data_IF_960771279212
#
_entry.id   IF_960771279212
#
_cell.length_a   1.000
_cell.length_b   1.000
_cell.length_c   1.000
_cell.angle_alpha   90.00
_cell.angle_beta   90.00
_cell.angle_gamma   90.00
#
_symmetry.space_group_name_H-M   'P 1'
#
loop_
_entity.id
_entity.type
_entity.pdbx_description
1 polymer ?
#
# COMPACT_ATOMS: atom_id res chain seq x y z
N UNK A 1 -28.29 -15.31 -42.07
CA UNK A 1 -28.53 -15.26 -40.63
C UNK A 1 -27.35 -15.32 -40.08
N UNK A 2 -26.73 -14.74 -39.29
CA UNK A 2 -25.32 -14.47 -38.03
C UNK A 2 -25.45 -15.61 -36.94
N UNK A 3 -24.38 -15.62 -37.18
CA UNK A 3 -23.92 -16.33 -35.61
C UNK A 3 -22.54 -16.05 -35.28
N UNK A 4 -22.15 -15.08 -35.28
CA UNK A 4 -20.46 -14.33 -34.72
C UNK A 4 -20.78 -15.44 -32.97
N UNK A 5 -20.14 -16.11 -33.20
CA UNK A 5 -19.42 -17.01 -31.73
C UNK A 5 -19.13 -15.97 -30.70
N UNK A 6 -19.54 -15.82 -29.43
CA UNK A 6 -18.86 -14.95 -28.76
C UNK A 6 -17.41 -15.16 -28.37
N UNK A 7 -16.26 -14.54 -28.87
CA UNK A 7 -15.58 -14.33 -28.03
C UNK A 7 -15.45 -12.68 -27.32
N UNK A 8 -16.41 -12.97 -26.36
CA UNK A 8 -16.44 -12.00 -25.24
C UNK A 8 -14.70 -12.14 -24.64
N UNK A 9 -13.88 -11.55 -24.94
CA UNK A 9 -12.46 -11.77 -24.01
C UNK A 9 -12.98 -11.93 -22.74
N UNK A 10 -12.55 -13.19 -22.09
CA UNK A 10 -11.97 -13.56 -20.75
C UNK A 10 -10.77 -12.45 -19.81
N UNK A 11 -11.17 -11.19 -19.91
CA UNK A 11 -10.64 -10.35 -19.46
C UNK A 11 -10.52 -10.45 -18.20
N UNK A 12 -9.02 -11.05 -17.55
CA UNK A 12 -8.54 -11.67 -16.54
C UNK A 12 -8.25 -10.18 -15.72
N UNK A 13 -8.85 -9.67 -14.89
CA UNK A 13 -8.07 -8.49 -14.06
C UNK A 13 -6.67 -9.31 -13.10
N UNK A 14 -5.70 -8.46 -12.92
CA UNK A 14 -4.86 -8.78 -12.04
C UNK A 14 -5.26 -7.70 -11.08
N UNK A 15 -4.61 -7.88 -9.42
CA UNK A 15 -4.94 -6.62 -8.16
C UNK A 15 -3.32 -7.38 -7.47
N UNK A 16 -2.61 -6.20 -7.44
CA UNK A 16 -1.49 -6.25 -6.80
C UNK A 16 -1.95 -5.27 -5.99
N UNK A 17 -1.25 -5.24 -4.57
CA UNK A 17 -1.44 -4.69 -3.13
C UNK A 17 -0.28 -4.39 -2.26
N UNK A 18 0.11 -3.66 -2.15
CA UNK A 18 1.27 -3.41 -0.86
C UNK A 18 0.84 -2.69 0.03
N UNK A 19 0.66 -3.28 1.11
CA UNK A 19 -0.15 -2.93 2.65
C UNK A 19 1.22 -2.05 3.50
N UNK A 20 1.56 -1.12 3.57
CA UNK A 20 2.45 -0.79 4.50
C UNK A 20 2.02 -0.05 5.79
N UNK A 21 2.46 -1.04 6.96
CA UNK A 21 1.91 -1.05 7.78
C UNK A 21 2.88 -0.36 8.91
N UNK A 22 2.76 0.62 9.51
CA UNK A 22 3.14 0.84 10.97
C UNK A 22 3.03 -0.09 11.64
N UNK A 23 4.40 0.00 12.39
CA UNK A 23 4.10 -1.30 13.38
C UNK A 23 4.82 -0.74 14.70
N UNK A 24 5.00 0.61 14.64
CA UNK A 24 5.50 1.36 16.26
C UNK A 24 4.41 1.08 17.12
N UNK A 25 4.96 1.55 18.58
CA UNK A 25 4.46 1.43 19.38
C UNK A 25 3.13 2.42 19.87
N UNK A 26 3.01 3.73 19.00
CA UNK A 26 1.68 4.26 18.77
C UNK A 26 0.71 3.29 18.41
N UNK A 27 0.80 3.08 17.63
CA UNK A 27 0.01 1.80 16.59
C UNK A 27 -1.29 0.86 17.31
N UNK A 28 -0.41 0.55 18.82
CA UNK A 28 -0.98 -0.34 19.15
C UNK A 28 -2.73 -0.23 19.56
N UNK A 29 -3.43 0.52 20.05
CA UNK A 29 -4.39 0.59 20.13
C UNK A 29 -5.50 0.26 18.33
N UNK A 30 -4.51 0.55 17.91
CA UNK A 30 -5.40 0.10 16.12
C UNK A 30 -4.98 -1.00 15.49
N UNK A 31 -3.91 -1.14 15.45
CA UNK A 31 -3.18 -2.59 15.31
C UNK A 31 -3.79 -3.03 14.88
N UNK A 32 -4.99 -4.10 15.78
CA UNK A 32 -5.62 -5.02 15.82
C UNK A 32 -6.96 -5.10 14.96
N UNK A 33 -7.28 -3.54 14.86
CA UNK A 33 -8.12 -3.31 13.33
C UNK A 33 -7.50 -2.97 12.22
N UNK A 34 -6.26 -2.90 12.29
CA UNK A 34 -5.64 -2.72 10.59
C UNK A 34 -5.31 -4.14 10.19
N UNK A 35 -5.35 -4.97 11.15
CA UNK A 35 -5.18 -6.45 10.97
C UNK A 35 -6.28 -7.02 10.40
N UNK A 36 -7.12 -7.05 11.14
CA UNK A 36 -8.44 -7.20 10.78
C UNK A 36 -9.02 -6.83 9.47
N UNK A 37 -8.95 -5.62 9.13
CA UNK A 37 -9.08 -4.75 8.12
C UNK A 37 -8.19 -5.78 7.11
N UNK A 38 -6.81 -5.83 6.86
CA UNK A 38 -6.39 -6.43 5.92
C UNK A 38 -6.67 -7.80 5.77
N UNK A 39 -6.70 -8.60 6.62
CA UNK A 39 -6.95 -10.01 6.88
C UNK A 39 -8.90 -10.39 5.95
N UNK A 40 -9.51 -9.18 6.05
CA UNK A 40 -10.62 -9.32 5.00
C UNK A 40 -10.68 -8.77 3.92
N UNK A 41 -9.87 -7.79 3.43
CA UNK A 41 -10.15 -7.17 2.81
C UNK A 41 -9.84 -8.14 1.14
N UNK A 42 -8.76 -8.97 0.84
CA UNK A 42 -9.12 -9.86 -0.15
C UNK A 42 -10.22 -10.47 -0.69
N UNK A 43 -11.10 -10.81 0.51
CA UNK A 43 -12.01 -11.67 0.07
C UNK A 43 -13.54 -10.60 -0.49
N UNK A 44 -13.47 -9.49 0.36
CA UNK A 44 -14.18 -8.90 0.02
C UNK A 44 -13.71 -7.98 -1.24
N UNK A 45 -12.96 -8.09 -1.61
CA UNK A 45 -12.45 -7.29 -2.67
C UNK A 45 -12.84 -8.42 -4.19
N UNK A 46 -12.65 -9.38 -4.17
CA UNK A 46 -13.33 -10.91 -4.86
C UNK A 46 -15.10 -10.80 -4.57
N UNK A 47 -15.30 -10.25 -3.72
CA UNK A 47 -17.03 -10.42 -3.82
C UNK A 47 -17.30 -9.37 -4.35
N UNK A 48 -16.73 -7.80 -4.38
CA UNK A 48 -16.76 -6.66 -5.01
C UNK A 48 -17.10 -6.69 -6.34
N UNK A 49 -15.71 -7.48 -6.95
CA UNK A 49 -15.64 -7.29 -8.57
C UNK A 49 -16.49 -8.49 -9.06
N UNK A 50 -16.66 -10.20 -8.24
CA UNK A 50 -17.84 -10.64 -8.68
C UNK A 50 -19.04 -9.87 -8.80
N UNK A 51 -19.40 -9.09 -8.29
CA UNK A 51 -20.51 -8.22 -8.12
C UNK A 51 -21.25 -7.61 -9.10
N UNK A 52 -19.88 -7.11 -9.78
CA UNK A 52 -19.63 -6.42 -11.09
C UNK A 52 -19.38 -7.32 -12.28
N UNK A 53 -19.23 -8.41 -11.98
CA UNK A 53 -19.24 -9.02 -13.68
C UNK A 53 -17.70 -9.44 -13.59
N UNK A 54 -16.59 -9.11 -13.27
CA UNK A 54 -15.12 -9.08 -13.57
C UNK A 54 -14.63 -10.41 -12.72
N UNK A 55 -13.71 -10.79 -12.98
CA UNK A 55 -12.94 -11.97 -12.73
C UNK A 55 -12.00 -11.80 -12.26
N UNK A 56 -11.44 -11.75 -10.92
CA UNK A 56 -10.14 -11.26 -10.85
C UNK A 56 -8.85 -12.97 -11.15
N UNK A 57 -7.74 -12.63 -11.96
CA UNK A 57 -7.20 -14.15 -12.16
C UNK A 57 -5.89 -14.30 -11.50
N UNK A 58 -5.47 -12.95 -10.92
CA UNK A 58 -4.67 -12.91 -10.49
C UNK A 58 -5.00 -11.72 -9.23
N UNK A 59 -4.85 -12.55 -7.82
CA UNK A 59 -4.46 -11.39 -6.46
C UNK A 59 -3.38 -11.95 -5.98
N UNK A 60 -2.28 -10.56 -5.75
CA UNK A 60 -1.61 -10.79 -4.77
C UNK A 60 -1.49 -9.69 -3.87
N UNK A 61 -0.53 -9.95 -2.62
CA UNK A 61 -0.70 -8.97 -1.38
C UNK A 61 0.59 -9.41 -1.22
N UNK A 62 1.38 -8.31 -0.77
CA UNK A 62 2.71 -8.07 -0.03
C UNK A 62 2.46 -6.89 1.32
N UNK A 63 3.19 -7.21 1.97
CA UNK A 63 3.25 -6.60 3.74
C UNK A 63 4.69 -6.17 3.51
N UNK A 64 4.67 -4.88 3.87
CA UNK A 64 5.69 -3.95 4.47
C UNK A 64 5.44 -2.94 5.64
N UNK A 65 6.12 -3.90 7.03
CA UNK A 65 6.20 -3.18 8.30
C UNK A 65 6.83 -2.13 8.12
N UNK A 66 6.55 -0.94 8.57
CA UNK A 66 7.92 0.25 8.96
C UNK A 66 7.61 0.55 10.18
N UNK A 67 8.79 1.22 10.70
CA UNK A 67 8.95 1.72 12.41
C UNK A 67 9.86 3.32 11.83
N UNK A 68 10.70 2.99 12.88
CA UNK A 68 11.99 4.36 12.23
C UNK A 68 13.19 4.06 12.82
N UNK A 69 13.98 4.70 11.52
CA UNK A 69 15.40 4.19 10.83
C UNK A 69 16.42 5.13 12.34
N UNK A 70 15.50 5.74 12.61
CA UNK A 70 16.78 6.82 13.56
C UNK A 70 16.72 6.54 15.31
N UNK A 71 15.26 5.33 15.19
CA UNK A 71 15.60 4.95 16.72
C UNK A 71 16.28 3.37 16.63
N UNK A 72 15.70 2.12 15.97
CA UNK A 72 15.70 0.92 15.25
C UNK A 72 15.83 0.62 14.76
N UNK A 73 17.54 0.86 14.02
CA UNK A 73 17.35 -0.13 12.38
C UNK A 73 16.91 -1.08 11.77
N UNK A 74 17.14 -2.31 12.85
CA UNK A 74 17.39 -3.65 12.84
C UNK A 74 15.92 -4.22 12.46
N UNK A 75 15.03 -3.16 12.92
CA UNK A 75 13.68 -3.53 12.59
C UNK A 75 12.63 -2.97 12.62
N UNK A 76 13.39 -1.93 11.94
CA UNK A 76 12.50 -0.67 11.15
C UNK A 76 12.12 -0.66 9.77
N UNK A 77 12.60 -1.49 8.89
CA UNK A 77 11.43 -2.25 7.76
C UNK A 77 11.44 -3.35 7.67
N UNK A 78 10.67 -4.06 7.55
CA UNK A 78 10.51 -5.03 7.26
C UNK A 78 9.22 -6.31 5.96
N UNK A 79 9.78 -6.29 5.06
CA UNK A 79 9.31 -6.94 4.33
C UNK A 79 8.84 -8.26 3.27
N UNK A 80 7.63 -8.94 3.14
CA UNK A 80 7.03 -9.76 2.54
C UNK A 80 7.29 -10.21 1.05
N UNK A 81 7.82 -11.30 0.74
CA UNK A 81 6.61 -11.27 -1.32
C UNK A 81 6.08 -11.28 -1.22
N UNK A 82 5.52 -10.96 -2.61
CA UNK A 82 4.06 -11.21 -2.99
C UNK A 82 3.78 -12.57 -3.08
N UNK A 83 2.26 -12.35 -2.01
CA UNK A 83 1.64 -14.01 -1.69
C UNK A 83 0.49 -14.11 -2.71
N UNK A 84 0.23 -15.25 -3.45
CA UNK A 84 -0.68 -15.40 -4.19
C UNK A 84 -2.15 -15.63 -3.60
N UNK A 85 -2.96 -14.97 -4.13
CA UNK A 85 -4.16 -15.49 -2.90
C UNK A 85 -5.97 -16.29 -3.69
N UNK A 86 -6.25 -17.08 -3.29
CA UNK A 86 -6.23 -17.61 -2.13
C UNK A 86 -4.71 -18.50 -1.71
N UNK A 87 -4.06 -19.01 -2.88
CA UNK A 87 -3.34 -20.30 -2.88
C UNK A 87 -2.59 -20.20 -1.19
N UNK A 88 -1.62 -18.79 -0.92
CA UNK A 88 -0.80 -18.62 0.01
C UNK A 88 -1.76 -17.67 1.12
N UNK A 89 -3.29 -17.60 1.51
CA UNK A 89 -3.74 -16.94 2.52
C UNK A 89 -3.36 -17.57 3.58
N UNK A 90 -2.95 -18.79 3.83
CA UNK A 90 -2.28 -18.85 5.31
C UNK A 90 -0.96 -18.46 5.68
N UNK A 91 -0.13 -18.17 4.83
CA UNK A 91 1.25 -17.14 4.86
C UNK A 91 1.02 -15.95 4.93
N UNK A 92 0.41 -15.11 4.37
CA UNK A 92 -0.27 -13.73 4.89
C UNK A 92 -0.78 -13.80 5.61
N UNK A 93 -1.50 -14.13 6.40
CA UNK A 93 -2.48 -14.52 7.42
C UNK A 93 -1.26 -14.44 9.02
N UNK A 94 -0.26 -15.20 8.50
CA UNK A 94 0.61 -15.71 9.62
C UNK A 94 1.32 -13.85 9.68
N UNK A 95 1.50 -13.39 8.29
CA UNK A 95 2.37 -12.43 8.35
C UNK A 95 1.52 -11.08 9.06
N UNK A 96 0.80 -10.83 8.99
CA UNK A 96 -0.11 -10.23 9.42
C UNK A 96 -0.54 -9.87 10.90
N UNK A 97 -0.63 -11.23 11.06
CA UNK A 97 -0.45 -11.60 12.89
C UNK A 97 -0.24 -11.26 13.45
N UNK A 98 2.01 -11.51 12.82
CA UNK A 98 3.11 -11.37 13.42
C UNK A 98 3.21 -10.14 13.07
N UNK A 99 2.65 -8.65 13.03
CA UNK A 99 2.49 -7.50 13.21
C UNK A 99 2.91 -7.23 14.67
N UNK A 100 3.80 -6.88 15.11
CA UNK A 100 4.10 -6.73 16.57
C UNK A 100 4.28 -5.05 16.69
N UNK A 101 3.19 -4.25 17.74
CA UNK A 101 3.51 -2.61 17.72
C UNK A 101 4.89 -2.43 18.90
N UNK A 102 5.97 -2.21 18.35
CA UNK A 102 7.37 -2.11 19.09
C UNK A 102 8.56 -1.07 18.44
N UNK A 103 9.25 -0.01 18.99
CA UNK A 103 10.40 1.12 18.66
C UNK A 103 9.14 2.30 17.95
N UNK A 104 9.99 3.28 17.55
CA UNK A 104 9.40 4.04 16.88
C UNK A 104 9.65 5.09 17.53
N UNK A 105 10.70 5.45 18.34
CA UNK A 105 11.30 6.52 18.93
C UNK A 105 10.33 7.38 19.60
N UNK A 106 10.94 8.97 18.70
CA UNK A 106 10.57 10.15 18.65
C UNK A 106 9.50 9.93 17.18
N UNK A 107 8.33 10.60 17.26
CA UNK A 107 7.49 10.30 16.10
C UNK A 107 8.57 11.99 15.03
N UNK A 108 8.33 12.09 14.05
CA UNK A 108 8.13 11.37 12.97
C UNK A 108 8.68 9.76 13.03
N UNK A 109 7.82 8.97 11.81
CA UNK A 109 8.11 7.86 11.13
C UNK A 109 8.94 7.34 10.28
N UNK A 110 9.24 6.40 9.59
CA UNK A 110 9.43 6.27 8.51
C UNK A 110 9.02 5.36 7.06
N UNK A 111 8.19 6.46 7.08
CA UNK A 111 6.76 5.79 6.12
C UNK A 111 6.91 5.92 4.63
N UNK A 112 7.76 7.03 4.59
CA UNK A 112 8.17 7.50 3.00
C UNK A 112 9.01 6.41 2.67
N UNK A 113 9.91 5.87 3.53
CA UNK A 113 10.67 4.86 3.11
C UNK A 113 9.85 3.62 2.51
N UNK A 114 8.74 3.35 3.29
CA UNK A 114 7.90 2.06 3.23
C UNK A 114 7.46 2.18 1.61
N UNK A 115 7.08 3.70 1.42
CA UNK A 115 6.48 3.88 0.05
C UNK A 115 7.29 3.61 -0.75
N UNK A 116 8.73 4.10 -0.49
CA UNK A 116 9.72 4.02 -1.91
C UNK A 116 10.08 2.47 -1.90
N UNK A 117 10.02 1.74 -1.26
CA UNK A 117 9.64 0.51 -1.35
C UNK A 117 8.92 -0.49 -1.64
N UNK A 118 7.77 0.51 -1.19
CA UNK A 118 6.76 -0.41 -2.52
C UNK A 118 6.57 0.28 -3.61
N UNK A 119 6.74 1.01 -4.23
CA UNK A 119 6.53 1.53 -5.39
C UNK A 119 8.31 0.60 -6.53
N UNK A 120 9.06 0.12 -5.85
CA UNK A 120 10.10 -0.54 -6.43
C UNK A 120 9.54 -1.78 -6.69
N UNK A 121 8.14 -2.55 -6.09
CA UNK A 121 7.93 -4.05 -6.29
C UNK A 121 7.54 -4.26 -7.22
N UNK A 122 8.13 -5.70 -7.16
CA UNK A 122 7.72 -6.55 -8.66
C UNK A 122 6.40 -6.59 -9.29
N UNK A 123 5.62 -5.71 -9.71
CA UNK A 123 4.55 -5.36 -9.91
C UNK A 123 3.58 -6.39 -11.58
N UNK A 124 2.49 -6.32 -11.50
CA UNK A 124 1.93 -7.54 -12.35
C UNK A 124 2.22 -6.53 -13.81
N UNK A 125 3.10 -7.14 -14.72
CA UNK A 125 2.87 -6.17 -15.93
C UNK A 125 2.14 -6.98 -17.32
N UNK A 126 1.96 -8.14 -17.20
CA UNK A 126 1.79 -9.31 -17.90
C UNK A 126 0.45 -9.42 -18.75
N UNK A 127 -0.75 -8.70 -17.63
CA UNK A 127 -2.02 -9.26 -17.90
C UNK A 127 -2.72 -7.81 -18.31
N UNK A 128 -3.88 -7.37 -19.53
CA UNK A 128 -4.04 -6.38 -19.75
C UNK A 128 -4.81 -5.69 -18.78
N UNK A 129 -5.64 -5.71 -18.09
CA UNK A 129 -5.96 -4.90 -16.83
C UNK A 129 -5.81 -5.25 -15.67
N UNK A 130 -4.77 -4.03 -15.03
CA UNK A 130 -3.71 -4.65 -13.97
C UNK A 130 -4.24 -3.25 -13.26
N UNK A 131 -3.79 -3.52 -11.33
CA UNK A 131 -4.22 -2.47 -11.02
C UNK A 131 -3.04 -3.00 -9.48
N UNK A 132 -2.46 -1.90 -9.44
CA UNK A 132 -1.65 -1.97 -8.24
C UNK A 132 -1.55 -1.25 -7.24
N UNK A 133 -1.72 -1.41 -5.95
CA UNK A 133 -2.32 -0.32 -5.19
C UNK A 133 -1.52 -0.32 -3.91
N UNK A 134 -1.00 0.26 -3.43
CA UNK A 134 -0.26 1.01 -2.33
C UNK A 134 -1.16 1.38 -1.23
N UNK A 135 -1.01 1.05 -0.32
CA UNK A 135 -2.21 1.54 0.97
C UNK A 135 -1.00 1.85 2.08
N UNK A 136 -0.90 2.82 3.20
CA UNK A 136 -0.45 3.35 3.81
C UNK A 136 -1.46 2.90 5.24
N UNK A 137 -0.82 2.53 6.28
CA UNK A 137 -1.89 2.73 7.61
C UNK A 137 -0.79 3.19 8.64
N UNK A 138 -0.99 4.33 9.22
CA UNK A 138 0.21 4.91 10.28
C UNK A 138 -0.88 6.34 10.86
N UNK A 139 -0.04 6.32 12.54
CA UNK A 139 -0.81 7.48 13.10
C UNK A 139 0.02 8.28 13.41
N UNK A 140 1.34 8.78 12.54
CA UNK A 140 1.83 9.67 13.02
C UNK A 140 2.24 10.13 11.23
N UNK A 141 2.90 11.45 11.41
CA UNK A 141 3.57 12.35 10.14
C UNK A 141 4.94 11.31 9.79
N UNK A 142 5.22 11.60 8.82
CA UNK A 142 6.80 11.40 8.57
C UNK A 142 8.16 11.69 8.51
N UNK A 143 8.97 11.39 8.99
CA UNK A 143 10.20 11.94 9.16
C UNK A 143 10.42 12.13 7.03
N UNK A 144 11.12 13.69 6.83
CA UNK A 144 12.00 14.24 5.82
C UNK A 144 12.51 13.21 4.97
N UNK A 145 12.51 13.17 3.85
CA UNK A 145 13.49 11.82 2.70
C UNK A 145 14.74 12.80 2.84
N UNK A 146 15.78 11.92 3.14
CA UNK A 146 17.39 12.70 3.13
C UNK A 146 17.70 13.13 4.39
N UNK A 147 17.37 13.03 5.47
CA UNK A 147 17.57 13.23 6.84
C UNK A 147 18.61 12.88 6.89
N UNK A 148 19.86 13.12 7.32
CA UNK A 148 21.01 12.32 7.73
C UNK A 148 20.97 11.11 9.12
N UNK A 149 19.75 11.54 10.37
CA UNK A 149 19.74 11.04 10.91
C UNK A 149 19.05 9.62 10.91
N UNK A 150 18.27 9.18 9.42
CA UNK A 150 17.80 8.61 9.05
C UNK A 150 18.40 8.04 7.93
N UNK A 151 18.93 8.74 7.02
CA UNK A 151 19.88 7.64 5.92
C UNK A 151 21.27 7.41 6.26
N UNK A 152 22.00 7.90 7.65
CA UNK A 152 22.99 7.07 8.22
C UNK A 152 22.74 5.74 9.10
N UNK A 153 21.61 5.23 8.99
CA UNK A 153 21.04 4.08 10.11
C UNK A 153 21.48 2.55 8.88
N UNK A 154 22.00 1.70 9.51
CA UNK A 154 22.49 0.34 8.85
C UNK A 154 20.91 -0.14 8.18
N UNK A 155 21.12 -0.27 6.83
CA UNK A 155 19.91 -0.82 5.87
C UNK A 155 18.61 -0.18 5.99
N UNK A 156 19.21 1.44 5.69
CA UNK A 156 18.44 1.96 4.70
C UNK A 156 18.38 1.94 3.82
N UNK A 157 16.81 1.84 3.29
CA UNK A 157 16.20 1.33 1.63
C UNK A 157 17.36 2.52 0.48
N UNK A 158 18.01 1.53 -0.32
CA UNK A 158 18.95 2.11 -1.53
C UNK A 158 17.84 2.76 -2.33
N UNK A 159 16.87 2.24 -2.48
CA UNK A 159 15.60 2.84 -2.88
C UNK A 159 14.60 4.11 -2.94
N UNK A 160 14.94 4.06 -1.26
CA UNK A 160 14.66 5.59 -0.83
C UNK A 160 14.97 6.70 -1.46
N UNK A 161 14.26 7.51 -2.24
CA UNK A 161 15.14 8.93 -2.72
C UNK A 161 15.28 9.78 -1.66
N UNK A 162 16.05 10.80 -2.22
CA UNK A 162 16.46 12.08 -0.99
C UNK A 162 15.87 12.46 -0.62
N UNK A 163 14.10 13.13 -1.53
CA UNK A 163 13.51 14.21 -1.12
C UNK A 163 12.40 13.50 -1.81
N UNK A 164 11.29 14.35 -1.08
CA UNK A 164 9.93 14.24 -1.37
C UNK A 164 9.41 14.52 -3.13
N UNK A 165 10.25 15.08 -3.50
CA UNK A 165 9.72 15.45 -4.66
C UNK A 165 10.67 14.25 -5.76
N UNK A 166 11.81 13.54 -5.47
CA UNK A 166 12.92 12.86 -6.05
C UNK A 166 11.75 11.37 -5.82
N UNK A 167 10.96 11.18 -4.63
CA UNK A 167 9.77 10.25 -4.20
C UNK A 167 8.88 10.04 -5.64
N UNK A 168 8.15 11.85 -5.94
CA UNK A 168 6.72 12.30 -6.75
C UNK A 168 7.46 11.74 -8.21
N UNK A 169 9.12 12.13 -8.62
CA UNK A 169 9.20 11.54 -9.63
C UNK A 169 9.27 9.93 -9.69
N UNK A 170 9.57 9.13 -9.19
CA UNK A 170 9.76 7.68 -9.09
C UNK A 170 7.95 7.37 -8.97
N UNK A 171 6.92 7.83 -8.06
CA UNK A 171 5.35 8.20 -8.73
C UNK A 171 4.90 8.31 -10.38
N UNK A 172 5.43 9.89 -10.03
CA UNK A 172 4.90 10.61 -11.32
C UNK A 172 3.95 10.14 -11.89
N UNK A 173 3.59 11.12 -13.30
CA UNK A 173 2.13 11.33 -13.65
C UNK A 173 2.12 10.52 -15.08
N UNK A 174 0.86 10.52 -16.35
CA UNK A 174 0.74 10.43 -17.28
C UNK A 174 1.85 10.08 -18.16
N UNK A 175 2.51 11.42 -17.91
CA UNK A 175 3.92 11.67 -18.91
C UNK A 175 5.19 11.53 -18.70
N UNK A 176 5.66 11.17 -17.29
CA UNK A 176 6.50 10.95 -16.51
C UNK A 176 7.20 9.88 -17.09
N UNK A 177 8.21 9.94 -17.46
CA UNK A 177 9.78 8.88 -18.08
C UNK A 177 10.25 8.25 -16.92
N UNK A 178 10.50 8.40 -15.76
CA UNK A 178 10.84 8.29 -14.48
C UNK A 178 10.19 7.75 -13.43
N UNK A 179 8.98 7.13 -13.98
CA UNK A 179 7.86 6.67 -12.65
C UNK A 179 8.06 5.29 -13.20
N UNK A 180 8.59 4.70 -12.36
CA UNK A 180 8.26 2.95 -12.28
C UNK A 180 7.11 2.77 -11.95
N UNK A 181 5.81 2.70 -11.93
CA UNK A 181 4.66 2.32 -12.09
C UNK A 181 3.95 2.64 -13.12
N UNK A 182 2.76 2.34 -13.66
CA UNK A 182 2.12 2.83 -14.64
C UNK A 182 1.42 3.28 -14.42
N UNK A 183 0.72 4.54 -15.11
CA UNK A 183 -0.18 5.44 -14.25
C UNK A 183 -1.46 5.10 -14.26
N UNK A 184 -1.76 4.41 -15.19
CA UNK A 184 -3.46 3.74 -15.80
C UNK A 184 -3.44 3.09 -14.60
N UNK A 185 -3.04 2.17 -14.03
CA UNK A 185 -2.72 0.93 -13.14
C UNK A 185 -2.43 1.63 -11.42
N UNK A 186 -2.10 2.50 -11.04
CA UNK A 186 -1.21 2.87 -9.78
C UNK A 186 -2.32 3.32 -9.19
N UNK A 187 -2.48 3.13 -7.61
CA UNK A 187 -3.51 3.58 -6.80
C UNK A 187 -2.84 3.38 -5.62
N UNK A 188 -2.75 5.07 -5.10
CA UNK A 188 -2.07 5.41 -3.62
C UNK A 188 -3.49 5.77 -2.77
N UNK A 189 -3.34 4.75 -1.50
CA UNK A 189 -4.43 4.98 -0.48
C UNK A 189 -3.76 4.87 0.77
N UNK A 190 -4.11 6.12 1.71
CA UNK A 190 -3.18 6.80 2.92
C UNK A 190 -4.19 7.23 3.77
N UNK A 191 -3.73 6.27 4.80
CA UNK A 191 -4.69 6.12 6.36
C UNK A 191 -3.89 7.19 6.88
N UNK A 192 -3.71 8.06 7.75
CA UNK A 192 -2.79 8.87 8.22
C UNK A 192 -3.08 9.92 8.89
N UNK A 193 -2.82 11.01 9.94
CA UNK A 193 -3.47 12.28 10.18
C UNK A 193 -2.97 12.76 9.23
N UNK A 194 -3.88 13.91 9.87
CA UNK A 194 -3.75 15.13 8.73
C UNK A 194 -2.46 16.22 9.34
N UNK A 195 -1.39 15.50 9.19
CA UNK A 195 0.10 15.91 8.94
C UNK A 195 0.63 15.79 7.46
N UNK A 196 2.05 16.68 7.82
CA UNK A 196 3.09 16.39 7.04
C UNK A 196 3.61 15.20 6.81
N UNK A 197 4.07 14.12 6.04
CA UNK A 197 3.45 14.88 4.23
C UNK A 197 2.44 13.97 3.71
N UNK A 198 1.30 13.91 4.55
CA UNK A 198 0.59 12.79 3.70
C UNK A 198 -0.88 13.76 3.51
N UNK A 199 -1.32 15.36 3.61
CA UNK A 199 -2.13 16.19 3.08
C UNK A 199 -1.71 16.42 1.71
N UNK A 200 -0.17 16.67 1.78
CA UNK A 200 0.59 17.45 0.57
C UNK A 200 0.90 16.73 -0.50
N UNK A 201 0.95 14.89 0.07
CA UNK A 201 0.48 13.94 -1.35
C UNK A 201 -0.61 13.84 -1.73
N UNK A 202 -1.50 13.39 -0.96
CA UNK A 202 -3.28 13.44 -1.33
C UNK A 202 -3.22 14.73 -2.45
N UNK A 203 -2.75 16.31 -2.20
CA UNK A 203 -3.63 17.06 -3.38
C UNK A 203 -2.43 16.90 -4.31
N UNK A 204 -1.14 16.77 -3.96
CA UNK A 204 -0.26 16.45 -5.65
C UNK A 204 -0.57 15.45 -6.32
N UNK A 205 -0.33 14.12 -5.75
CA UNK A 205 -0.45 13.16 -6.20
C UNK A 205 -1.48 12.53 -6.82
N UNK A 206 -1.59 12.27 -8.35
CA UNK A 206 -2.33 11.56 -8.94
C UNK A 206 -2.85 10.29 -8.63
N UNK A 207 -4.07 9.78 -8.60
CA UNK A 207 -4.39 8.62 -8.47
C UNK A 207 -3.95 8.54 -6.75
N UNK A 208 -4.18 9.24 -5.91
CA UNK A 208 -4.09 9.21 -4.37
C UNK A 208 -5.16 9.50 -3.78
N UNK A 209 -5.64 8.90 -2.56
CA UNK A 209 -6.52 8.90 -2.14
C UNK A 209 -6.49 8.75 -0.53
N UNK A 210 -6.85 9.99 0.35
CA UNK A 210 -6.43 9.46 1.56
C UNK A 210 -7.59 10.34 2.44
N UNK A 211 -7.56 9.22 3.63
CA UNK A 211 -8.43 9.13 4.69
C UNK A 211 -7.71 9.65 6.25
N UNK A 212 -8.46 10.57 6.31
CA UNK A 212 -7.80 11.18 7.41
C UNK A 212 -8.08 10.37 8.97
N UNK A 213 -7.10 9.91 9.59
CA UNK A 213 -7.65 8.95 11.07
C UNK A 213 -6.94 9.57 11.82
N UNK A 214 -8.13 9.66 12.72
CA UNK A 214 -7.74 10.15 14.46
C UNK A 214 -6.98 9.18 14.79
N UNK A 215 -5.60 9.90 15.61
CA UNK A 215 -4.74 8.39 16.38
C UNK A 215 -5.94 7.65 17.27
N UNK A 216 -5.57 6.65 17.47
CA UNK A 216 -6.28 5.34 18.09
C UNK A 216 -7.43 5.00 18.47
N UNK A 217 -8.37 5.42 16.66
CA UNK A 217 -9.72 4.81 16.36
C UNK A 217 -9.39 4.05 15.65
N UNK A 218 -8.52 3.39 15.15
CA UNK A 218 -8.19 2.46 14.00
C UNK A 218 -8.96 2.82 12.74
N UNK A 219 -8.99 1.81 11.50
CA UNK A 219 -9.84 2.04 10.15
C UNK A 219 -10.92 1.66 10.47
N UNK A 220 -12.27 2.13 10.29
CA UNK A 220 -13.74 2.03 10.30
C UNK A 220 -14.33 1.06 8.92
N UNK A 221 -14.89 0.46 9.34
CA UNK A 221 -15.39 -0.92 8.53
C UNK A 221 -15.94 -0.11 7.30
N UNK A 222 -16.78 0.94 6.99
CA UNK A 222 -16.70 2.06 5.83
C UNK A 222 -16.24 2.79 5.27
N UNK A 223 -14.94 2.78 5.85
CA UNK A 223 -13.36 3.24 4.93
C UNK A 223 -13.06 2.22 4.14
N UNK A 224 -12.70 1.06 4.52
CA UNK A 224 -12.58 -0.46 4.10
C UNK A 224 -13.49 -0.02 2.64
N UNK A 225 -14.72 -0.37 3.23
CA UNK A 225 -15.67 -0.39 2.05
C UNK A 225 -15.34 0.29 0.84
N UNK A 226 -15.23 1.72 0.83
CA UNK A 226 -14.84 2.54 0.13
C UNK A 226 -13.42 2.43 -1.02
N UNK A 227 -12.30 1.95 0.02
CA UNK A 227 -11.19 1.29 -0.68
C UNK A 227 -11.53 0.31 -2.06
N UNK A 228 -12.52 -0.44 -1.26
CA UNK A 228 -12.63 -1.89 -2.16
C UNK A 228 -13.37 -1.29 -3.81
N UNK A 229 -14.63 -0.03 -3.40
CA UNK A 229 -15.45 0.14 -4.13
C UNK A 229 -14.82 1.21 -4.92
N UNK A 230 -14.15 1.68 -4.62
CA UNK A 230 -12.56 2.61 -5.47
C UNK A 230 -11.67 1.42 -6.55
N UNK A 231 -10.99 0.10 -5.84
CA UNK A 231 -10.37 -0.45 -6.77
C UNK A 231 -11.32 -1.22 -7.26
N UNK A 232 -12.49 -1.71 -7.06
CA UNK A 232 -12.94 -2.28 -8.25
C UNK A 232 -13.68 -1.48 -9.10
N UNK A 233 -14.45 -0.56 -8.77
CA UNK A 233 -14.90 0.71 -9.88
C UNK A 233 -13.39 1.01 -10.78
N UNK A 234 -12.47 1.26 -10.11
CA UNK A 234 -10.92 1.57 -11.33
C UNK A 234 -10.58 0.78 -11.86
N UNK A 235 -11.13 -0.54 -11.55
CA UNK A 235 -10.11 -1.55 -12.91
C UNK A 235 -10.86 -1.30 -14.00
#
# INVERSE_FOLDING_TARGET
>A
MTSASQNQDDLGYAVDIVLCVDATASMKPTLDNVKHSALSFPGRLVQEMAAKGRGIRSLRLKVIAFRDFGDRAEDALAESQFLRIPSQVDEFERTVSALSPGGGGDVPESGLEALAVAMHSGWETGLDRRRHVIVIFTDAPAHPLGDPRQTGARGYPQSAPGSLDELFALWGHAQSRESLMENSAKRLLIFAPEEYPWADIADDWNNTLFFPSVAGEGLEEWEMDEIIATIASSL
#
